data_IF_281353040662
#
_entry.id   IF_281353040662
#
_cell.length_a   1.000
_cell.length_b   1.000
_cell.length_c   1.000
_cell.angle_alpha   90.00
_cell.angle_beta   90.00
_cell.angle_gamma   90.00
#
_symmetry.space_group_name_H-M   'P 1'
#
loop_
_entity.id
_entity.type
_entity.pdbx_description
1 polymer ?
#
# COMPACT_ATOMS: atom_id res chain seq x y z
N UNK A 1 11.04 -21.28 21.95
CA UNK A 1 11.99 -20.65 21.23
C UNK A 1 10.92 -20.58 19.75
N UNK A 2 10.34 -19.72 19.42
CA UNK A 2 9.18 -19.29 18.96
C UNK A 2 10.50 -19.03 17.21
N UNK A 3 10.16 -19.77 16.47
CA UNK A 3 10.58 -20.03 15.04
C UNK A 3 10.08 -18.83 14.30
N UNK A 4 10.25 -17.60 13.82
CA UNK A 4 9.58 -16.70 12.64
C UNK A 4 10.93 -17.46 11.20
N UNK A 5 9.90 -18.49 10.88
CA UNK A 5 10.27 -18.91 9.06
C UNK A 5 10.04 -18.15 8.11
N UNK A 6 11.27 -17.50 7.89
CA UNK A 6 11.21 -16.22 7.13
C UNK A 6 11.52 -17.27 5.34
N UNK A 7 10.28 -16.77 4.68
CA UNK A 7 10.29 -17.78 3.24
C UNK A 7 11.32 -16.55 2.13
N UNK A 8 12.38 -16.71 2.45
CA UNK A 8 13.72 -16.70 1.81
C UNK A 8 13.73 -17.38 0.27
N UNK A 9 13.30 -17.11 -1.14
CA UNK A 9 13.13 -17.44 -1.99
C UNK A 9 13.26 -17.42 -3.46
N UNK A 10 12.15 -15.81 -3.22
CA UNK A 10 11.60 -15.87 -4.49
C UNK A 10 11.97 -14.74 -5.70
N UNK A 11 12.88 -14.09 -4.99
CA UNK A 11 13.27 -12.84 -6.29
C UNK A 11 14.45 -13.10 -6.54
N UNK A 12 14.95 -13.33 -7.74
CA UNK A 12 16.30 -13.86 -8.55
C UNK A 12 16.04 -12.52 -10.04
N UNK A 13 16.60 -11.67 -9.92
CA UNK A 13 17.28 -10.61 -11.19
C UNK A 13 16.54 -10.76 -12.25
N UNK A 14 15.98 -9.38 -12.47
CA UNK A 14 16.45 -9.35 -14.27
C UNK A 14 17.45 -7.53 -14.50
N UNK A 15 18.31 -7.88 -15.35
CA UNK A 15 19.17 -6.42 -15.70
C UNK A 15 18.24 -5.76 -16.45
N UNK A 16 18.55 -4.65 -16.40
CA UNK A 16 17.77 -3.56 -17.65
C UNK A 16 18.81 -2.47 -18.10
N UNK A 17 19.10 -3.13 -19.72
CA UNK A 17 19.93 -1.76 -20.16
C UNK A 17 18.91 -0.90 -20.80
N UNK A 18 19.61 0.41 -20.42
CA UNK A 18 19.09 1.28 -21.17
C UNK A 18 19.37 2.53 -22.50
N UNK A 19 19.20 2.75 -23.27
CA UNK A 19 19.51 3.82 -24.40
C UNK A 19 18.92 4.51 -24.19
N UNK A 20 19.10 6.34 -24.42
CA UNK A 20 18.73 7.26 -24.70
C UNK A 20 19.13 7.48 -25.60
N UNK A 21 18.17 8.07 -26.76
CA UNK A 21 18.76 9.76 -27.31
C UNK A 21 18.25 10.87 -27.57
N UNK A 22 18.12 11.93 -27.50
CA UNK A 22 17.78 13.57 -27.28
C UNK A 22 17.02 14.13 -27.79
N UNK A 23 16.11 14.08 -27.66
CA UNK A 23 15.23 15.73 -28.41
C UNK A 23 13.83 16.38 -27.69
N UNK A 24 14.19 17.83 -27.40
CA UNK A 24 13.10 18.73 -26.43
C UNK A 24 12.34 19.46 -27.49
N UNK A 25 11.37 19.42 -27.01
CA UNK A 25 9.98 19.95 -27.66
C UNK A 25 9.68 21.21 -27.13
N UNK A 26 9.35 22.31 -27.80
CA UNK A 26 8.11 23.53 -27.36
C UNK A 26 6.93 23.80 -27.98
N UNK A 27 6.17 24.71 -27.19
CA UNK A 27 4.81 25.80 -27.56
C UNK A 27 3.82 24.13 -27.42
N UNK A 28 2.41 24.55 -27.03
CA UNK A 28 2.25 25.83 -26.02
C UNK A 28 1.24 25.13 -25.34
N UNK A 29 0.99 26.27 -24.41
CA UNK A 29 -0.42 25.90 -23.65
C UNK A 29 -1.86 26.17 -23.87
N UNK A 30 -3.01 25.49 -23.26
CA UNK A 30 -4.02 25.74 -23.33
C UNK A 30 -4.23 25.40 -21.45
N UNK A 31 -4.86 26.39 -21.00
CA UNK A 31 -5.52 26.22 -19.48
C UNK A 31 -6.97 25.42 -19.61
N UNK A 32 -6.75 24.35 -19.07
CA UNK A 32 -8.69 23.84 -18.81
C UNK A 32 -8.13 23.55 -16.91
N UNK A 33 -9.23 24.19 -16.19
CA UNK A 33 -10.04 23.47 -15.02
C UNK A 33 -10.23 22.65 -15.14
N UNK A 34 -10.07 21.10 -14.87
CA UNK A 34 -10.86 20.16 -14.99
C UNK A 34 -10.80 19.76 -13.21
N UNK A 35 -12.09 19.65 -12.88
CA UNK A 35 -12.19 19.33 -11.30
C UNK A 35 -12.69 18.37 -10.88
N UNK A 36 -12.69 17.37 -10.86
CA UNK A 36 -13.28 16.23 -9.95
C UNK A 36 -13.15 14.69 -10.04
N UNK A 37 -12.04 14.18 -9.18
CA UNK A 37 -12.00 13.04 -8.16
C UNK A 37 -11.85 11.44 -9.34
N UNK A 38 -10.85 11.58 -10.09
CA UNK A 38 -10.05 10.36 -9.94
C UNK A 38 -8.65 10.85 -10.73
N UNK A 39 -7.64 10.45 -9.70
CA UNK A 39 -6.33 10.57 -10.33
C UNK A 39 -5.94 9.94 -11.63
N UNK A 40 -5.48 10.92 -12.59
CA UNK A 40 -4.93 9.98 -13.63
C UNK A 40 -3.07 10.02 -13.19
N UNK A 41 -3.14 8.89 -13.84
CA UNK A 41 -2.10 8.10 -14.03
C UNK A 41 -1.32 7.74 -15.34
N UNK A 42 -0.36 8.01 -15.75
CA UNK A 42 0.43 7.66 -16.89
C UNK A 42 1.06 6.60 -16.52
N UNK A 43 1.67 5.82 -17.56
CA UNK A 43 2.40 5.00 -17.64
C UNK A 43 3.66 4.69 -16.25
N UNK A 44 4.62 4.12 -15.97
CA UNK A 44 5.65 4.19 -14.89
C UNK A 44 5.27 5.62 -13.85
N UNK A 45 3.94 6.11 -13.73
CA UNK A 45 3.74 7.04 -12.44
C UNK A 45 3.80 6.00 -11.21
N UNK A 46 4.69 6.83 -10.13
CA UNK A 46 4.72 5.94 -9.12
C UNK A 46 3.49 6.64 -8.22
N UNK A 47 2.42 5.08 -7.89
CA UNK A 47 1.53 5.26 -6.85
C UNK A 47 2.03 5.24 -5.72
N UNK A 48 1.23 5.82 -4.32
CA UNK A 48 1.96 6.11 -3.23
C UNK A 48 0.78 5.23 -2.67
N UNK A 49 1.51 4.01 -1.39
CA UNK A 49 0.89 3.64 -0.33
C UNK A 49 0.49 4.21 1.05
N UNK A 50 -0.53 4.57 1.36
CA UNK A 50 -0.42 5.51 2.81
C UNK A 50 -0.95 3.92 3.83
N UNK A 51 -0.16 4.41 5.13
CA UNK A 51 -1.09 3.23 6.38
C UNK A 51 -1.87 4.63 6.71
N UNK A 52 -3.05 4.02 7.17
CA UNK A 52 -4.45 4.83 7.77
C UNK A 52 -3.89 4.90 9.22
N UNK A 53 -5.05 3.79 9.46
CA UNK A 53 -5.03 3.27 10.92
C UNK A 53 -5.03 1.79 11.06
N UNK A 54 -5.14 1.47 12.11
CA UNK A 54 -4.96 -0.10 12.59
C UNK A 54 -6.11 -0.28 13.44
N UNK A 55 -7.34 -1.19 13.15
CA UNK A 55 -8.17 -1.25 14.00
C UNK A 55 -8.65 -2.76 14.90
N UNK A 56 -9.23 -3.01 15.69
CA UNK A 56 -9.50 -4.04 16.13
C UNK A 56 -11.06 -4.49 15.69
N UNK A 57 -11.46 -5.50 15.85
CA UNK A 57 -12.94 -6.04 15.73
C UNK A 57 -14.28 -4.97 16.83
N UNK A 58 -13.68 -4.56 17.37
CA UNK A 58 -14.64 -3.37 18.23
C UNK A 58 -14.52 -1.96 18.07
N UNK A 59 -13.98 -2.00 16.63
CA UNK A 59 -13.77 -0.90 16.54
C UNK A 59 -13.23 0.54 17.07
N UNK A 60 -11.83 -0.11 18.10
CA UNK A 60 -10.90 0.70 18.30
C UNK A 60 -10.10 0.48 17.22
N UNK A 61 -9.57 2.15 17.25
CA UNK A 61 -8.49 2.71 15.83
C UNK A 61 -7.10 3.15 16.91
N UNK A 62 -6.00 2.73 16.03
CA UNK A 62 -4.83 3.23 16.47
C UNK A 62 -4.20 3.72 15.35
N UNK A 63 -3.08 4.60 15.16
CA UNK A 63 -2.47 4.99 14.22
C UNK A 63 -1.57 4.00 13.91
N UNK A 64 -1.14 3.50 12.38
CA UNK A 64 -0.06 2.49 11.72
C UNK A 64 0.87 2.62 12.81
N UNK A 65 1.74 3.56 13.09
CA UNK A 65 2.77 3.68 13.80
C UNK A 65 3.02 2.74 14.48
N UNK A 66 1.64 2.10 15.42
CA UNK A 66 1.70 1.04 16.73
C UNK A 66 2.16 0.03 16.40
N UNK A 67 1.70 -0.49 14.71
CA UNK A 67 2.39 -1.84 14.30
C UNK A 67 3.62 -1.80 13.91
N UNK A 68 4.26 -2.83 15.09
CA UNK A 68 6.00 -2.36 14.49
C UNK A 68 6.82 -3.34 13.35
N UNK A 69 5.80 -3.33 12.29
CA UNK A 69 6.61 -3.12 10.95
C UNK A 69 7.94 -2.21 10.85
N UNK A 70 8.78 -2.95 9.91
CA UNK A 70 10.13 -2.02 9.34
C UNK A 70 9.71 -1.47 7.94
N UNK A 71 10.36 -0.11 7.69
CA UNK A 71 10.00 0.60 6.58
C UNK A 71 10.62 1.98 7.17
N UNK A 72 10.41 3.15 6.69
CA UNK A 72 9.82 4.54 6.57
C UNK A 72 8.52 4.56 6.73
N UNK A 73 7.90 5.02 8.13
CA UNK A 73 7.04 5.82 8.57
C UNK A 73 6.96 7.52 8.14
N UNK A 74 7.15 7.88 6.87
CA UNK A 74 7.12 9.15 7.18
C UNK A 74 6.03 9.60 7.15
N UNK A 75 5.61 10.56 8.53
CA UNK A 75 4.54 11.45 8.32
C UNK A 75 4.41 12.04 7.15
N UNK A 76 2.87 11.81 6.59
CA UNK A 76 2.70 13.18 5.58
C UNK A 76 2.58 14.26 6.77
N UNK A 77 2.93 15.66 6.10
CA UNK A 77 2.36 16.47 6.52
C UNK A 77 0.50 16.51 6.01
N UNK A 78 0.06 16.94 6.77
CA UNK A 78 -1.24 16.79 6.71
C UNK A 78 -1.61 17.20 5.68
N UNK A 79 -2.26 16.74 4.42
CA UNK A 79 -1.77 17.56 3.07
C UNK A 79 -3.39 18.13 2.98
N UNK A 80 -4.66 18.38 3.96
CA UNK A 80 -5.60 19.18 3.67
C UNK A 80 -5.93 19.33 5.01
N UNK A 81 -6.64 20.94 5.20
CA UNK A 81 -6.78 21.37 6.51
C UNK A 81 -8.07 20.59 7.08
N UNK A 82 -8.78 19.79 6.17
CA UNK A 82 -10.08 18.51 6.92
C UNK A 82 -9.04 17.64 7.78
N UNK A 83 -8.00 16.98 7.16
CA UNK A 83 -6.73 15.97 7.58
C UNK A 83 -6.39 16.51 9.01
N UNK A 84 -6.22 17.24 8.83
CA UNK A 84 -5.54 18.61 9.73
C UNK A 84 -6.79 18.42 11.28
N UNK A 85 -7.60 19.54 11.12
CA UNK A 85 -9.26 19.00 12.33
C UNK A 85 -9.31 17.85 12.46
N UNK A 86 -9.52 16.96 11.75
CA UNK A 86 -10.16 15.20 12.14
C UNK A 86 -9.11 14.75 12.88
N UNK A 87 -7.19 15.01 12.65
CA UNK A 87 -6.65 14.29 13.45
C UNK A 87 -6.41 13.48 13.18
N UNK A 88 -6.21 13.53 11.67
CA UNK A 88 -5.89 12.19 11.01
C UNK A 88 -4.38 11.77 10.55
N UNK A 89 -3.71 10.66 10.99
CA UNK A 89 -2.48 10.63 10.99
C UNK A 89 -2.09 9.32 10.12
N UNK A 90 -1.83 10.27 8.70
CA UNK A 90 -1.24 9.11 7.50
C UNK A 90 -0.13 9.25 7.77
N UNK A 91 0.45 8.22 7.42
CA UNK A 91 1.89 7.87 7.23
C UNK A 91 2.31 7.42 5.73
N UNK A 92 2.83 7.83 4.97
CA UNK A 92 3.47 7.11 3.57
C UNK A 92 4.37 6.17 3.92
N UNK A 93 4.20 5.33 2.67
CA UNK A 93 4.92 4.00 3.18
C UNK A 93 5.84 3.74 2.03
N UNK A 94 6.83 2.88 2.35
CA UNK A 94 7.62 3.10 0.95
C UNK A 94 7.57 2.08 0.12
N UNK A 95 6.36 1.54 -0.25
CA UNK A 95 5.96 1.28 -1.47
C UNK A 95 5.91 1.59 -2.40
N UNK A 96 6.85 1.29 -3.28
CA UNK A 96 7.06 2.52 -4.96
C UNK A 96 6.37 1.59 -5.58
N UNK A 97 4.99 1.66 -5.85
CA UNK A 97 4.10 0.89 -7.24
C UNK A 97 3.99 1.59 -7.94
N UNK A 98 4.69 0.69 -9.85
CA UNK A 98 4.63 1.75 -10.89
C UNK A 98 3.25 1.19 -11.60
N UNK A 99 2.89 2.38 -11.92
CA UNK A 99 1.13 2.69 -12.44
C UNK A 99 1.68 1.87 -14.21
N UNK A 100 1.02 0.49 -14.55
CA UNK A 100 1.17 -0.27 -15.69
C UNK A 100 2.66 -1.14 -15.55
N UNK A 101 3.23 -1.53 -14.44
CA UNK A 101 4.37 -2.31 -14.55
C UNK A 101 3.63 -3.14 -13.76
N UNK A 102 3.92 -4.59 -14.01
CA UNK A 102 3.62 -5.49 -12.69
C UNK A 102 5.01 -5.79 -11.64
N UNK A 103 5.20 -5.29 -10.70
CA UNK A 103 6.58 -5.55 -10.13
C UNK A 103 6.22 -6.60 -9.04
N UNK A 104 7.39 -7.90 -8.97
CA UNK A 104 7.34 -8.84 -8.22
C UNK A 104 8.61 -8.32 -7.40
N UNK A 105 8.12 -8.84 -6.03
CA UNK A 105 9.22 -9.65 -4.79
C UNK A 105 10.01 -8.36 -4.79
N UNK A 106 10.24 -7.14 -4.22
CA UNK A 106 10.14 -5.90 -3.89
C UNK A 106 9.96 -5.93 -1.84
N UNK A 107 11.24 -6.37 -1.08
CA UNK A 107 11.79 -6.14 -0.12
C UNK A 107 11.70 -5.14 0.82
N UNK A 108 10.71 -4.45 1.20
CA UNK A 108 10.95 -3.07 2.08
C UNK A 108 12.47 -2.73 2.74
N UNK A 109 12.11 -3.83 3.36
CA UNK A 109 13.01 -3.76 5.02
C UNK A 109 13.39 -4.74 5.17
N UNK A 110 14.76 -5.26 6.15
CA UNK A 110 14.61 -6.41 7.10
C UNK A 110 15.20 -5.95 8.20
N UNK A 111 14.02 -6.33 9.63
CA UNK A 111 14.73 -5.91 10.44
C UNK A 111 14.52 -7.09 11.40
N UNK A 112 15.26 -6.87 13.17
CA UNK A 112 15.19 -7.78 14.06
C UNK A 112 13.74 -7.64 14.86
N UNK A 113 13.12 -8.40 15.01
CA UNK A 113 11.96 -7.81 15.78
C UNK A 113 12.96 -7.92 17.41
N UNK A 114 12.37 -7.12 18.51
CA UNK A 114 12.92 -6.64 19.68
C UNK A 114 11.98 -7.61 20.75
N UNK A 115 12.13 -7.77 21.71
CA UNK A 115 11.19 -8.48 22.41
C UNK A 115 9.82 -7.81 22.54
N UNK A 116 10.08 -6.74 23.26
CA UNK A 116 8.86 -5.55 22.83
C UNK A 116 8.07 -5.66 21.92
N UNK A 117 8.43 -5.85 20.46
CA UNK A 117 7.85 -5.57 19.38
C UNK A 117 7.54 -6.79 19.16
N UNK A 118 8.04 -8.16 19.55
CA UNK A 118 7.26 -9.64 19.46
C UNK A 118 5.97 -9.51 20.18
N UNK A 119 5.89 -8.97 21.43
CA UNK A 119 5.15 -9.15 22.48
C UNK A 119 4.22 -8.14 21.96
N UNK A 120 4.28 -7.12 21.23
CA UNK A 120 2.84 -6.10 20.45
C UNK A 120 2.46 -6.88 19.44
N UNK A 121 3.04 -7.49 18.57
CA UNK A 121 2.38 -8.36 17.41
C UNK A 121 1.69 -9.56 17.59
N UNK A 122 2.13 -10.44 18.92
CA UNK A 122 1.57 -11.15 19.31
C UNK A 122 -0.07 -10.53 20.52
N UNK A 123 0.12 -9.13 21.03
CA UNK A 123 -1.23 -9.02 21.60
C UNK A 123 -2.33 -8.40 20.35
N UNK A 124 -1.40 -7.86 19.09
CA UNK A 124 -2.07 -7.33 18.20
C UNK A 124 -2.92 -8.24 17.40
N UNK A 125 -2.03 -9.80 17.00
CA UNK A 125 -2.81 -10.76 16.62
C UNK A 125 -3.64 -11.69 17.48
N UNK A 126 -3.42 -11.53 18.54
CA UNK A 126 -4.85 -12.38 19.82
C UNK A 126 -5.90 -11.61 19.69
N UNK A 127 -5.52 -10.32 19.17
CA UNK A 127 -6.62 -9.05 19.49
C UNK A 127 -7.48 -8.83 18.56
N UNK A 128 -6.88 -9.71 17.33
CA UNK A 128 -7.38 -9.24 15.66
C UNK A 128 -7.31 -8.37 15.00
N UNK A 129 -6.47 -7.55 15.58
CA UNK A 129 -6.14 -6.30 14.44
C UNK A 129 -5.54 -6.20 13.18
N UNK A 130 -6.33 -5.53 12.22
CA UNK A 130 -6.59 -5.05 10.75
C UNK A 130 -5.90 -3.90 11.01
N UNK A 131 -4.99 -4.03 9.92
CA UNK A 131 -4.09 -2.54 9.42
C UNK A 131 -4.87 -2.09 7.92
N UNK A 132 -5.25 -0.75 8.37
CA UNK A 132 -6.00 -0.15 6.81
C UNK A 132 -5.28 0.69 6.06
N UNK A 133 -4.65 -0.10 4.99
CA UNK A 133 -4.27 1.03 4.45
C UNK A 133 -4.86 1.63 3.06
N UNK A 134 -4.27 2.81 2.29
CA UNK A 134 -4.84 3.65 0.88
C UNK A 134 -4.15 3.57 -0.20
N UNK A 135 -4.91 3.25 -1.12
CA UNK A 135 -3.83 3.42 -2.51
C UNK A 135 -4.67 4.54 -3.11
N UNK A 136 -3.53 5.75 -3.61
CA UNK A 136 -5.09 6.60 -3.75
C UNK A 136 -6.30 7.32 -3.86
N UNK A 137 -6.26 7.17 -2.42
CA UNK A 137 -7.08 7.65 -0.86
C UNK A 137 -7.98 6.48 -1.25
N UNK A 138 -8.22 5.64 -1.98
CA UNK A 138 -8.81 3.91 -2.04
C UNK A 138 -8.45 3.25 -0.73
N UNK A 139 -9.60 2.49 0.00
CA UNK A 139 -9.15 1.83 0.89
C UNK A 139 -8.81 0.45 0.21
N UNK A 140 -7.47 0.03 0.56
CA UNK A 140 -6.83 -1.12 0.06
C UNK A 140 -8.26 -2.60 1.04
N UNK A 141 -8.42 -3.84 0.27
CA UNK A 141 -9.51 -4.79 0.65
C UNK A 141 -8.59 -5.74 0.45
N UNK A 142 -8.75 -6.62 2.16
CA UNK A 142 -8.07 -8.10 1.52
C UNK A 142 -9.36 -8.90 0.76
N UNK A 143 -8.79 -9.64 0.03
CA UNK A 143 -10.09 -10.66 -0.45
C UNK A 143 -9.12 -11.78 0.03
N UNK A 144 -10.60 -12.40 0.15
CA UNK A 144 -10.17 -14.14 0.96
C UNK A 144 -9.88 -14.99 -0.20
N UNK A 145 -9.02 -15.81 0.18
CA UNK A 145 -8.10 -16.73 -0.81
C UNK A 145 -9.62 -17.60 -0.58
N UNK A 146 -10.27 -18.18 -1.48
CA UNK A 146 -11.81 -19.23 -1.26
C UNK A 146 -12.84 -18.87 -2.34
N UNK A 147 -13.21 -19.76 -3.12
CA UNK A 147 -14.15 -19.86 -4.04
C UNK A 147 -15.68 -19.70 -3.23
N UNK A 148 -15.90 -18.87 -2.51
CA UNK A 148 -17.39 -18.83 -1.45
C UNK A 148 -17.70 -17.06 -1.02
N UNK A 149 -17.92 -16.57 -1.76
CA UNK A 149 -18.81 -15.39 -1.10
C UNK A 149 -18.21 -14.41 0.62
N UNK A 150 -17.00 -14.86 0.72
CA UNK A 150 -16.55 -13.91 2.04
C UNK A 150 -15.99 -12.32 1.78
N UNK A 151 -17.45 -11.89 1.62
CA UNK A 151 -16.98 -10.37 1.20
C UNK A 151 -15.87 -9.72 1.41
N UNK A 152 -15.39 -8.65 0.35
CA UNK A 152 -13.93 -8.03 0.49
C UNK A 152 -14.10 -7.20 2.04
N UNK A 153 -12.86 -7.77 2.71
CA UNK A 153 -12.92 -6.93 4.19
C UNK A 153 -11.61 -5.60 3.89
N UNK A 154 -12.42 -4.69 4.38
CA UNK A 154 -11.55 -3.46 4.36
C UNK A 154 -9.68 -3.76 5.18
N UNK A 155 -8.73 -3.61 4.50
CA UNK A 155 -7.50 -3.71 5.33
C UNK A 155 -7.08 -5.73 5.73
N UNK A 156 -6.22 -5.36 5.93
CA UNK A 156 -5.29 -6.63 5.79
C UNK A 156 -5.50 -7.24 7.73
N UNK A 157 -5.48 -8.14 8.20
CA UNK A 157 -5.00 -9.55 9.24
C UNK A 157 -3.45 -8.64 9.59
N UNK A 158 -3.09 -8.66 10.74
CA UNK A 158 -1.88 -8.20 11.03
C UNK A 158 -1.38 -9.50 11.23
N UNK A 159 -1.83 -10.69 11.80
CA UNK A 159 -1.35 -12.06 11.65
C UNK A 159 -2.15 -12.83 12.07
N UNK A 160 -2.24 -14.46 12.27
CA UNK A 160 -3.41 -15.17 12.89
C UNK A 160 -2.65 -15.99 13.74
N UNK A 161 -3.50 -16.81 14.77
CA UNK A 161 -3.29 -17.62 15.96
C UNK A 161 -3.02 -18.83 14.99
N UNK A 162 -2.40 -19.86 14.98
CA UNK A 162 -1.87 -21.06 15.01
C UNK A 162 -1.94 -22.21 15.99
N UNK A 163 -1.90 -23.29 16.25
CA UNK A 163 -1.92 -24.38 17.32
C UNK A 163 -0.45 -24.46 17.69
N UNK A 164 0.31 -23.86 16.91
CA UNK A 164 1.89 -24.34 17.56
C UNK A 164 2.66 -23.07 17.28
N UNK A 165 1.45 -21.90 17.18
CA UNK A 165 2.53 -20.45 17.18
C UNK A 165 1.49 -19.58 16.76
N UNK A 166 2.19 -18.40 16.54
CA UNK A 166 1.34 -17.09 15.72
C UNK A 166 2.73 -16.72 14.69
N UNK A 167 1.72 -16.61 13.49
CA UNK A 167 2.17 -15.81 12.21
C UNK A 167 1.64 -14.02 11.82
N UNK A 168 2.84 -14.23 11.63
CA UNK A 168 3.04 -12.45 11.12
C UNK A 168 2.77 -12.35 9.75
N UNK A 169 1.60 -11.76 9.28
CA UNK A 169 1.32 -11.13 7.79
C UNK A 169 2.10 -10.05 7.73
N UNK A 170 3.24 -10.29 6.95
CA UNK A 170 4.12 -8.68 6.58
C UNK A 170 3.80 -9.18 5.07
N UNK A 171 3.54 -10.59 4.19
CA UNK A 171 3.93 -10.35 2.87
C UNK A 171 3.02 -9.53 2.44
N UNK A 172 2.74 -8.75 1.48
CA UNK A 172 1.50 -7.88 0.66
C UNK A 172 1.36 -8.09 -1.06
N UNK A 173 0.35 -8.32 -0.83
CA UNK A 173 0.36 -8.58 -2.49
C UNK A 173 -0.50 -7.81 -2.90
N UNK A 174 -0.40 -6.61 -3.83
CA UNK A 174 -1.30 -5.25 -4.44
C UNK A 174 -1.56 -5.77 -5.62
N UNK A 175 -3.36 -6.22 -5.88
CA UNK A 175 -3.92 -6.27 -7.00
C UNK A 175 -4.56 -5.44 -7.57
N UNK A 176 -3.86 -4.20 -8.34
CA UNK A 176 -4.49 -2.82 -9.15
C UNK A 176 -5.41 -3.13 -10.10
N UNK A 177 -6.49 -3.25 -10.27
CA UNK A 177 -7.76 -2.63 -11.52
C UNK A 177 -7.09 -1.13 -11.68
N UNK A 178 -7.32 -0.97 -12.78
CA UNK A 178 -7.05 -0.18 -13.66
C UNK A 178 -8.23 0.22 -14.75
N UNK A 179 -8.81 1.29 -15.18
CA UNK A 179 -8.83 1.90 -15.76
C UNK A 179 -8.56 2.35 -16.80
N UNK A 180 -8.39 2.46 -18.41
CA UNK A 180 -7.98 3.30 -19.02
C UNK A 180 -9.07 4.53 -19.59
N UNK A 181 -8.64 5.73 -19.33
CA UNK A 181 -9.05 6.64 -19.66
C UNK A 181 -9.31 7.45 -21.48
N UNK A 182 -10.65 7.59 -21.60
CA UNK A 182 -10.52 8.27 -23.25
C UNK A 182 -11.60 9.34 -23.49
N UNK A 183 -11.37 10.41 -22.79
CA UNK A 183 -11.83 11.78 -22.69
C UNK A 183 -11.28 12.10 -24.10
N UNK A 184 -12.24 12.50 -24.94
CA UNK A 184 -12.23 13.62 -25.77
C UNK A 184 -10.77 14.72 -25.80
N UNK A 185 -10.02 15.10 -24.85
CA UNK A 185 -9.70 16.12 -24.12
C UNK A 185 -8.62 15.73 -23.71
N UNK A 186 -8.13 14.47 -23.43
CA UNK A 186 -7.10 13.98 -22.86
C UNK A 186 -6.10 12.78 -23.89
N UNK A 187 -4.96 13.16 -23.85
CA UNK A 187 -4.29 12.06 -24.25
C UNK A 187 -4.40 10.49 -24.32
N UNK A 188 -5.26 9.42 -25.32
CA UNK A 188 -5.42 8.87 -24.79
C UNK A 188 -4.72 7.28 -24.31
N UNK A 189 -3.30 7.87 -23.52
CA UNK A 189 -2.62 7.09 -22.60
C UNK A 189 -2.70 7.33 -21.07
N UNK A 190 -3.62 7.80 -20.32
CA UNK A 190 -3.53 8.00 -18.90
C UNK A 190 -4.56 6.77 -18.55
N UNK A 191 -4.53 6.28 -17.23
CA UNK A 191 -5.12 5.28 -16.66
C UNK A 191 -5.91 6.12 -14.84
N UNK A 192 -7.05 5.22 -14.75
CA UNK A 192 -7.23 5.89 -13.29
C UNK A 192 -7.35 4.59 -12.28
N UNK A 193 -7.32 4.72 -10.82
CA UNK A 193 -7.67 3.40 -10.38
C UNK A 193 -9.08 3.47 -9.78
N UNK A 194 -9.77 1.90 -10.30
CA UNK A 194 -10.85 1.76 -9.67
C UNK A 194 -11.40 0.15 -8.75
#
# INVERSE_FOLDING_TARGET
>A
SSMIEDRKGWCSNSRMQAVLLPGIIFFSLIRGIESSSATEFRSGDLVQVRGETVRSPAQVTRDYSWVPYCGAHRETKKNTLADFLNGNHESLLDYELEMGTSQSCKVLCTSKLSLDDQKRFELLIKRGYRVDLTLDNLPLLQTAEGDNDRGSLQGYAVGEVLDDGIIIHNHIEFKVKTRRNGAASLPSSTWSIV
#
